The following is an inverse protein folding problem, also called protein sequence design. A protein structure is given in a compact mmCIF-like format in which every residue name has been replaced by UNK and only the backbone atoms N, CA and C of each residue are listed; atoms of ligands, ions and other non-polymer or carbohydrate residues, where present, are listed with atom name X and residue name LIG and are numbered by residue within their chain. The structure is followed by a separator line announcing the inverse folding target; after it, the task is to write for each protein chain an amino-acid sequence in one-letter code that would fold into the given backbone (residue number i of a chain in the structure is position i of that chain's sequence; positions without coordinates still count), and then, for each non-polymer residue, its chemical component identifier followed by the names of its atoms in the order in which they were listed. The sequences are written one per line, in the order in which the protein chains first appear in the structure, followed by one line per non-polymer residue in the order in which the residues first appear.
data_IF_894255438803
#
_entry.id   IF_894255438803
#
_cell.length_a   1.000
_cell.length_b   1.000
_cell.length_c   1.000
_cell.angle_alpha   90.00
_cell.angle_beta   90.00
_cell.angle_gamma   90.00
#
_symmetry.space_group_name_H-M   'P 1'
#
loop_
_entity.id
_entity.type
_entity.pdbx_description
1 polymer ?
#
# COMPACT_ATOMS: atom_id res chain seq x y z
N UNK A 1 29.37 -4.48 29.92
CA UNK A 1 29.41 -5.02 29.17
C UNK A 1 27.96 -5.06 28.44
N UNK A 2 27.50 -5.51 29.25
CA UNK A 2 25.70 -5.46 29.42
C UNK A 2 24.67 -4.55 28.73
N UNK A 3 25.59 -2.86 28.54
CA UNK A 3 24.85 -1.35 28.29
C UNK A 3 24.91 -1.36 26.96
N UNK A 4 26.20 -2.14 26.18
CA UNK A 4 26.76 -2.13 24.82
C UNK A 4 25.48 -2.60 23.82
N UNK A 5 25.37 -3.66 24.44
CA UNK A 5 24.09 -4.17 23.76
C UNK A 5 22.65 -3.59 23.68
N UNK A 6 22.26 -2.94 24.24
CA UNK A 6 20.51 -2.40 24.85
C UNK A 6 20.72 -1.21 23.24
N UNK A 7 21.98 -0.83 23.69
CA UNK A 7 22.15 0.47 22.54
C UNK A 7 22.39 0.28 21.17
N UNK A 8 21.37 -0.26 20.16
CA UNK A 8 21.99 -0.44 18.91
C UNK A 8 20.75 -0.32 18.00
N UNK A 9 21.85 0.50 16.67
CA UNK A 9 20.85 0.66 15.85
C UNK A 9 20.64 -0.43 14.55
N UNK A 10 19.81 -0.86 14.01
CA UNK A 10 19.65 -1.20 12.90
C UNK A 10 19.45 -0.62 11.24
N UNK A 11 20.14 -0.54 10.83
CA UNK A 11 19.78 -0.02 9.40
C UNK A 11 19.18 -1.05 8.45
N UNK A 12 17.87 -0.74 7.90
CA UNK A 12 16.85 -1.16 6.75
C UNK A 12 17.32 -0.74 5.69
N UNK A 13 17.76 -1.39 4.50
CA UNK A 13 17.99 -1.24 3.46
C UNK A 13 16.60 -1.95 2.56
N UNK A 14 15.64 -1.20 2.53
CA UNK A 14 14.50 -2.26 2.19
C UNK A 14 14.49 -1.84 0.63
N UNK A 15 14.48 -2.97 -0.12
CA UNK A 15 14.37 -3.21 -1.44
C UNK A 15 12.93 -3.18 -1.73
N UNK A 16 13.03 -3.26 -3.37
CA UNK A 16 11.34 -3.66 -3.97
C UNK A 16 10.50 -3.22 -3.31
N UNK A 17 9.99 -1.78 -2.44
CA UNK A 17 8.71 -1.09 -2.20
C UNK A 17 7.92 -1.30 -2.74
N UNK A 18 8.38 -0.90 -4.36
CA UNK A 18 7.37 -0.54 -5.63
C UNK A 18 6.24 -1.77 -5.78
N UNK A 19 7.15 -2.88 -5.87
CA UNK A 19 6.25 -4.69 -6.28
C UNK A 19 5.62 -5.10 -4.11
N UNK A 20 5.66 -4.49 -3.11
CA UNK A 20 5.68 -4.66 -1.88
C UNK A 20 5.82 -6.04 -1.32
N UNK A 21 7.43 -6.14 -2.00
CA UNK A 21 8.05 -7.76 -1.89
C UNK A 21 9.02 -7.71 -0.46
N UNK A 22 9.80 -6.08 -0.40
CA UNK A 22 10.99 -6.00 -0.04
C UNK A 22 10.62 -6.52 1.83
N UNK A 23 9.89 -5.56 2.20
CA UNK A 23 9.69 -5.30 3.58
C UNK A 23 9.57 -7.21 4.18
N UNK A 24 8.97 -7.43 3.17
CA UNK A 24 8.10 -9.27 3.62
C UNK A 24 9.54 -9.74 3.50
N UNK A 25 10.39 -9.88 2.70
CA UNK A 25 11.77 -10.74 2.26
C UNK A 25 12.57 -10.30 3.53
N UNK A 26 12.68 -9.23 3.90
CA UNK A 26 13.52 -9.07 5.44
C UNK A 26 12.98 -9.36 6.52
N UNK A 27 11.87 -9.69 6.45
CA UNK A 27 11.18 -10.02 8.00
C UNK A 27 11.58 -11.41 7.91
N UNK A 28 10.77 -11.83 6.65
CA UNK A 28 11.05 -13.79 6.86
C UNK A 28 12.78 -14.14 7.00
N UNK A 29 13.41 -13.20 7.24
CA UNK A 29 15.16 -13.05 7.10
C UNK A 29 15.71 -12.76 8.12
N UNK A 30 14.73 -12.40 9.12
CA UNK A 30 15.31 -11.81 10.54
C UNK A 30 15.24 -10.54 10.44
N UNK A 31 14.79 -9.67 9.79
CA UNK A 31 15.08 -8.29 9.97
C UNK A 31 14.73 -7.65 11.38
N UNK A 32 13.77 -8.30 12.38
CA UNK A 32 13.30 -7.51 13.78
C UNK A 32 14.00 -8.93 14.86
N UNK A 33 15.03 -9.37 14.16
CA UNK A 33 15.65 -10.74 15.16
C UNK A 33 17.38 -10.14 15.44
N UNK A 34 17.80 -11.03 15.90
CA UNK A 34 19.29 -10.60 16.58
C UNK A 34 20.44 -9.39 16.26
N UNK A 35 20.16 -7.98 16.92
CA UNK A 35 19.39 -7.81 18.06
C UNK A 35 17.65 -8.05 17.81
N UNK A 36 16.60 -7.91 18.99
CA UNK A 36 15.55 -7.79 18.71
C UNK A 36 15.24 -6.33 18.33
N UNK A 37 14.34 -6.01 17.72
CA UNK A 37 13.88 -4.61 17.06
C UNK A 37 12.68 -4.21 18.37
N UNK A 38 13.08 -3.07 19.13
CA UNK A 38 11.83 -2.39 19.63
C UNK A 38 11.15 -2.01 19.05
N UNK A 39 11.69 -0.97 18.44
CA UNK A 39 10.69 0.07 17.66
C UNK A 39 11.13 0.60 15.92
N UNK A 40 10.49 1.51 15.07
CA UNK A 40 11.23 0.99 14.02
C UNK A 40 10.87 2.40 13.27
N UNK A 41 11.66 3.06 12.55
CA UNK A 41 11.38 4.94 11.98
C UNK A 41 11.84 4.18 10.69
N UNK A 42 10.64 5.41 9.43
CA UNK A 42 11.12 5.14 8.25
C UNK A 42 10.34 6.64 7.55
N UNK A 43 10.92 7.54 6.83
CA UNK A 43 10.95 8.51 6.11
C UNK A 43 10.51 8.31 4.53
N UNK A 44 9.54 8.60 4.02
CA UNK A 44 9.40 9.31 2.97
C UNK A 44 9.25 10.18 2.32
N UNK A 45 10.34 10.71 0.91
CA UNK A 45 9.88 12.23 0.45
C UNK A 45 8.79 12.25 -0.33
N UNK A 46 8.14 13.75 -0.16
CA UNK A 46 7.30 14.06 -0.74
C UNK A 46 7.51 15.18 -1.62
N UNK A 47 7.25 14.97 -2.86
CA UNK A 47 7.41 16.06 -4.09
C UNK A 47 6.66 16.87 -4.50
N UNK A 48 6.19 17.81 -5.53
CA UNK A 48 5.08 18.29 -5.77
C UNK A 48 5.07 19.74 -4.92
N UNK A 49 4.27 20.01 -4.29
CA UNK A 49 3.74 21.43 -3.41
C UNK A 49 4.58 20.98 -1.96
N UNK A 50 5.18 20.25 -1.33
CA UNK A 50 5.83 20.19 -0.61
C UNK A 50 7.11 20.21 -0.09
N UNK A 51 7.48 21.68 0.67
CA UNK A 51 8.61 23.04 0.86
C UNK A 51 9.63 21.77 1.74
N UNK A 52 10.96 21.69 1.62
CA UNK A 52 11.57 21.79 2.54
C UNK A 52 11.67 22.01 3.84
N UNK A 53 11.26 21.16 5.23
CA UNK A 53 10.87 21.78 6.31
C UNK A 53 9.26 20.94 6.21
N UNK A 54 8.69 20.68 5.94
CA UNK A 54 7.28 20.11 5.49
C UNK A 54 7.46 18.76 6.45
N UNK A 55 6.75 18.14 7.16
CA UNK A 55 6.86 16.86 8.06
C UNK A 55 5.43 16.18 8.10
N UNK A 56 5.00 15.68 7.23
CA UNK A 56 3.52 15.08 7.06
C UNK A 56 3.36 13.83 7.98
N UNK A 57 2.68 13.37 8.85
CA UNK A 57 2.89 12.17 9.88
C UNK A 57 0.55 11.92 9.87
N UNK A 58 0.80 10.54 10.31
CA UNK A 58 -0.30 10.66 11.18
C UNK A 58 -0.11 9.56 12.67
N UNK A 59 -0.72 10.12 13.67
CA UNK A 59 -0.65 9.79 14.92
C UNK A 59 -1.82 9.07 15.56
N UNK A 60 -2.80 8.86 14.95
CA UNK A 60 -3.83 8.77 15.46
C UNK A 60 -4.92 7.70 14.56
N UNK A 61 -4.48 7.23 13.39
CA UNK A 61 -4.70 6.21 12.33
C UNK A 61 -3.81 5.51 11.53
N UNK A 62 -4.90 5.61 10.25
CA UNK A 62 -4.15 4.76 9.17
C UNK A 62 -3.45 5.88 7.94
N UNK A 63 -2.41 5.38 7.91
CA UNK A 63 -1.79 6.67 7.39
C UNK A 63 -1.48 6.59 5.90
N UNK A 64 -1.66 5.23 5.23
CA UNK A 64 -1.75 4.71 3.87
C UNK A 64 -2.50 3.79 4.25
N UNK A 65 -2.99 3.30 3.39
CA UNK A 65 -4.16 2.12 2.63
C UNK A 65 -3.46 0.88 2.38
N UNK A 66 -4.18 -0.30 3.15
CA UNK A 66 -3.95 -1.76 2.18
C UNK A 66 -3.92 -1.51 0.47
N UNK A 67 -3.15 -2.47 -0.05
CA UNK A 67 -3.28 -3.24 -1.23
C UNK A 67 -3.43 -4.78 -1.18
N UNK A 68 -4.97 -5.20 -2.40
CA UNK A 68 -4.94 -6.65 -2.34
C UNK A 68 -4.99 -6.43 -3.98
N UNK A 69 -3.72 -6.50 -4.41
CA UNK A 69 -3.86 -6.91 -6.15
C UNK A 69 -4.41 -7.70 -6.68
N UNK A 70 -5.37 -8.30 -7.48
CA UNK A 70 -5.71 -9.43 -8.04
C UNK A 70 -5.99 -9.99 -9.58
N UNK A 71 -5.86 -11.04 -10.10
CA UNK A 71 -6.48 -11.33 -10.98
C UNK A 71 -7.18 -12.51 -11.48
N UNK A 72 -8.31 -12.40 -11.82
CA UNK A 72 -9.49 -13.51 -11.84
C UNK A 72 -9.43 -13.44 -13.53
N UNK A 73 -9.04 -15.28 -13.73
CA UNK A 73 -9.20 -15.93 -15.24
C UNK A 73 -10.23 -16.61 -15.47
N UNK A 74 -11.56 -16.07 -16.41
CA UNK A 74 -12.65 -16.40 -16.53
C UNK A 74 -12.21 -17.81 -17.54
N UNK A 75 -12.64 -18.67 -17.06
CA UNK A 75 -12.58 -20.45 -18.00
C UNK A 75 -14.09 -20.34 -18.46
N UNK A 76 -14.23 -20.63 -19.52
CA UNK A 76 -15.40 -21.05 -20.60
C UNK A 76 -14.77 -21.80 -21.87
N UNK A 77 -15.84 -21.82 -23.10
CA UNK A 77 -15.68 -22.49 -23.86
C UNK A 77 -15.94 -21.61 -25.02
N UNK A 78 -14.79 -21.86 -25.81
CA UNK A 78 -15.02 -21.18 -27.05
C UNK A 78 -15.61 -21.68 -28.16
N UNK A 79 -16.78 -20.81 -29.39
CA UNK A 79 -17.33 -21.07 -30.40
C UNK A 79 -17.16 -19.86 -31.24
N UNK A 80 -17.67 -20.80 -32.61
CA UNK A 80 -18.10 -19.33 -33.63
C UNK A 80 -18.97 -18.78 -32.96
N UNK A 81 -19.31 -17.26 -33.44
CA UNK A 81 -20.06 -16.31 -32.71
C UNK A 81 -21.62 -16.51 -33.06
N UNK A 82 -21.38 -17.19 -34.27
CA UNK A 82 -22.56 -17.34 -34.75
C UNK A 82 -23.63 -18.88 -33.66
N UNK A 83 -22.99 -19.68 -33.34
CA UNK A 83 -23.23 -20.93 -32.29
C UNK A 83 -23.03 -20.10 -31.05
N UNK A 84 -23.57 -19.06 -30.60
CA UNK A 84 -23.23 -19.01 -28.87
C UNK A 84 -23.85 -20.07 -28.11
N UNK A 85 -24.81 -20.65 -28.12
CA UNK A 85 -25.45 -21.92 -27.76
C UNK A 85 -24.96 -23.22 -27.48
N UNK A 86 -23.21 -23.00 -28.13
CA UNK A 86 -22.27 -24.04 -28.32
C UNK A 86 -21.09 -23.93 -27.08
N UNK A 87 -21.17 -22.38 -26.93
CA UNK A 87 -19.86 -21.72 -25.99
C UNK A 87 -20.37 -22.10 -24.47
N UNK A 88 -19.56 -21.22 -23.75
CA UNK A 88 -19.72 -20.83 -22.51
C UNK A 88 -18.98 -19.55 -22.54
N UNK A 89 -19.73 -18.35 -22.50
CA UNK A 89 -19.04 -17.09 -23.65
C UNK A 89 -18.58 -16.17 -21.77
N UNK A 90 -17.09 -16.62 -21.84
CA UNK A 90 -15.94 -16.02 -20.66
C UNK A 90 -16.18 -14.26 -20.63
N UNK A 91 -16.63 -14.07 -21.59
CA UNK A 91 -16.59 -12.09 -22.15
C UNK A 91 -18.22 -12.00 -20.99
N UNK A 92 -18.74 -12.32 -21.23
CA UNK A 92 -19.83 -12.30 -21.04
C UNK A 92 -20.29 -12.69 -19.42
N UNK A 93 -19.63 -14.10 -18.82
CA UNK A 93 -19.43 -14.29 -17.17
C UNK A 93 -18.45 -13.08 -16.82
N UNK A 94 -17.55 -12.74 -17.48
CA UNK A 94 -16.63 -11.45 -17.12
C UNK A 94 -17.15 -10.23 -16.37
N UNK A 95 -18.13 -10.18 -17.31
CA UNK A 95 -18.95 -8.47 -17.04
C UNK A 95 -19.80 -8.61 -16.16
N UNK A 96 -20.28 -10.12 -15.48
CA UNK A 96 -21.40 -10.42 -14.28
C UNK A 96 -20.57 -10.20 -13.61
N UNK A 97 -19.45 -10.88 -13.10
CA UNK A 97 -18.63 -10.87 -12.19
C UNK A 97 -18.15 -9.32 -12.12
N UNK A 98 -17.63 -8.55 -12.84
CA UNK A 98 -17.49 -7.23 -13.11
C UNK A 98 -18.57 -6.50 -11.94
N UNK A 99 -19.64 -6.65 -12.60
CA UNK A 99 -20.80 -5.96 -12.39
C UNK A 99 -21.08 -6.29 -10.59
N UNK A 100 -21.04 -7.58 -10.06
CA UNK A 100 -20.97 -8.15 -9.17
C UNK A 100 -19.91 -7.72 -7.81
N UNK A 101 -19.25 -7.56 -8.32
CA UNK A 101 -17.81 -7.18 -7.19
C UNK A 101 -18.27 -5.35 -7.01
N UNK A 102 -19.05 -4.78 -7.53
CA UNK A 102 -19.35 -3.55 -7.45
C UNK A 102 -20.00 -3.37 -6.25
N UNK A 103 -21.11 -4.53 -6.05
CA UNK A 103 -22.19 -4.53 -4.99
C UNK A 103 -21.97 -4.73 -3.60
N UNK A 104 -20.31 -5.31 -3.88
CA UNK A 104 -19.26 -5.34 -2.51
C UNK A 104 -18.70 -4.30 -1.56
N UNK A 105 -18.39 -3.17 -2.46
CA UNK A 105 -18.44 -1.58 -1.91
C UNK A 105 -19.90 -1.16 -1.78
N UNK A 106 -20.46 -1.30 -2.68
CA UNK A 106 -21.68 -0.59 -2.72
C UNK A 106 -23.11 -1.15 -1.41
N UNK A 107 -22.92 -2.31 -0.97
CA UNK A 107 -24.00 -3.33 0.25
C UNK A 107 -23.34 -4.12 1.13
N UNK A 108 -22.08 -3.96 0.98
CA UNK A 108 -21.44 -4.72 1.81
C UNK A 108 -20.44 -4.23 2.32
N UNK A 109 -19.62 -3.25 2.33
CA UNK A 109 -18.86 -1.96 2.74
C UNK A 109 -19.63 -1.35 4.19
N UNK A 110 -18.69 -0.94 5.34
CA UNK A 110 -19.43 -0.22 6.28
C UNK A 110 -18.80 1.25 5.08
N UNK A 111 -20.03 2.10 5.48
CA UNK A 111 -19.84 3.31 4.75
C UNK A 111 -18.91 4.26 5.66
N UNK A 112 -18.45 4.26 6.65
CA UNK A 112 -17.50 4.86 7.53
C UNK A 112 -15.96 4.41 7.16
N UNK A 113 -16.00 3.56 6.72
CA UNK A 113 -14.39 2.92 6.23
C UNK A 113 -13.98 3.40 4.79
N UNK A 114 -12.82 3.74 4.22
CA UNK A 114 -12.37 3.50 3.09
C UNK A 114 -12.28 2.26 2.33
N UNK A 115 -13.08 2.06 1.63
CA UNK A 115 -12.98 1.00 0.88
C UNK A 115 -13.49 1.16 -0.61
N UNK A 116 -12.22 1.03 -1.65
CA UNK A 116 -12.51 0.79 -2.94
C UNK A 116 -11.53 -0.69 -3.72
N UNK A 117 -13.09 -0.75 -4.46
CA UNK A 117 -12.65 -1.73 -5.35
C UNK A 117 -12.39 -1.58 -6.89
N UNK A 118 -11.35 -1.81 -7.52
CA UNK A 118 -11.16 -1.28 -9.40
C UNK A 118 -10.85 -2.27 -10.15
N UNK A 119 -11.04 -2.63 -10.97
CA UNK A 119 -11.28 -3.56 -12.27
C UNK A 119 -10.57 -2.30 -13.33
N UNK A 120 -8.73 -2.65 -13.16
CA UNK A 120 -8.14 -1.64 -14.02
C UNK A 120 -8.18 -2.54 -15.51
N UNK A 121 -8.28 -3.42 -15.89
CA UNK A 121 -7.86 -4.09 -17.07
C UNK A 121 -9.15 -5.34 -17.23
N UNK A 122 -9.78 -4.96 -18.13
CA UNK A 122 -10.40 -6.49 -18.62
C UNK A 122 -10.03 -6.96 -20.15
N UNK A 123 -9.59 -8.02 -20.25
CA UNK A 123 -8.82 -8.40 -21.57
C UNK A 123 -9.37 -9.70 -21.93
N UNK A 124 -9.98 -9.73 -23.16
CA UNK A 124 -10.49 -11.49 -23.54
C UNK A 124 -10.83 -11.27 -25.13
N UNK A 125 -10.81 -12.10 -26.19
CA UNK A 125 -10.77 -12.35 -27.14
C UNK A 125 -10.04 -11.48 -28.20
N UNK A 126 -9.79 -12.20 -29.50
CA UNK A 126 -8.83 -11.52 -30.61
C UNK A 126 -9.66 -11.26 -31.94
N UNK A 127 -10.93 -11.52 -32.08
CA UNK A 127 -11.60 -11.68 -33.28
C UNK A 127 -13.24 -11.35 -32.99
N UNK A 128 -14.08 -10.64 -33.88
CA UNK A 128 -15.59 -10.01 -33.12
C UNK A 128 -16.36 -11.20 -33.12
N UNK A 129 -16.18 -12.51 -34.36
CA UNK A 129 -16.61 -13.19 -34.74
C UNK A 129 -16.52 -14.34 -33.97
N UNK A 130 -15.70 -14.50 -32.78
CA UNK A 130 -15.22 -16.02 -32.53
C UNK A 130 -15.37 -15.57 -30.42
N UNK A 131 -15.64 -16.48 -29.90
CA UNK A 131 -16.30 -16.16 -28.46
C UNK A 131 -14.86 -16.93 -28.18
N UNK A 132 -14.46 -16.40 -27.60
CA UNK A 132 -13.10 -17.03 -26.94
C UNK A 132 -13.11 -17.82 -25.54
N UNK A 133 -12.13 -19.08 -24.97
CA UNK A 133 -11.85 -19.90 -24.12
C UNK A 133 -11.20 -19.21 -22.80
N UNK A 134 -11.16 -18.17 -22.68
CA UNK A 134 -10.84 -17.14 -21.38
C UNK A 134 -10.97 -15.99 -21.31
N UNK A 135 -11.61 -14.91 -20.34
CA UNK A 135 -11.40 -13.52 -20.08
C UNK A 135 -10.68 -13.45 -19.23
N UNK A 136 -10.02 -12.31 -18.98
CA UNK A 136 -9.31 -11.86 -17.36
C UNK A 136 -9.35 -10.51 -17.08
N UNK A 137 -9.67 -10.66 -15.55
CA UNK A 137 -9.98 -9.13 -15.26
C UNK A 137 -8.95 -9.16 -13.84
N UNK A 138 -8.31 -7.63 -14.08
CA UNK A 138 -6.84 -7.18 -12.79
C UNK A 138 -7.56 -6.36 -12.19
N UNK A 139 -7.52 -6.63 -11.05
CA UNK A 139 -8.00 -5.24 -9.86
C UNK A 139 -7.08 -5.01 -8.69
N UNK A 140 -7.79 -4.13 -8.16
CA UNK A 140 -6.94 -3.47 -7.06
C UNK A 140 -8.24 -3.27 -5.50
N UNK A 141 -8.18 -3.93 -4.04
CA UNK A 141 -9.01 -3.40 -3.09
C UNK A 141 -7.87 -2.99 -2.51
N UNK A 142 -8.45 -1.43 -2.11
CA UNK A 142 -7.85 -0.74 -0.95
C UNK A 142 -9.04 -0.28 0.06
N UNK A 143 -8.32 -0.56 1.32
CA UNK A 143 -8.81 0.09 2.69
C UNK A 143 -7.93 0.44 3.80
N UNK A 144 -8.78 1.68 4.59
CA UNK A 144 -7.56 1.34 5.60
C UNK A 144 -8.37 0.94 7.27
N UNK A 145 -9.05 -0.64 7.02
CA UNK A 145 -9.51 -1.24 7.99
C UNK A 145 -8.99 -2.02 7.35
N UNK A 146 -8.46 -3.33 8.77
CA UNK A 146 -8.09 -5.08 8.47
C UNK A 146 -9.12 -5.63 8.70
N UNK A 147 -10.69 -5.48 9.48
CA UNK A 147 -11.64 -6.26 9.23
C UNK A 147 -12.39 -6.17 7.56
N UNK A 148 -12.63 -4.59 7.02
CA UNK A 148 -12.87 -4.74 5.82
C UNK A 148 -12.06 -5.04 5.17
N UNK A 149 -10.89 -4.90 5.18
CA UNK A 149 -9.89 -5.76 3.92
C UNK A 149 -10.15 -7.17 4.13
N UNK A 150 -10.33 -8.18 5.25
CA UNK A 150 -10.51 -9.70 5.41
C UNK A 150 -11.97 -9.86 4.72
N UNK A 151 -13.09 -8.77 4.63
CA UNK A 151 -14.07 -9.17 4.38
C UNK A 151 -14.07 -9.13 2.49
N UNK A 152 -13.58 -7.87 2.31
CA UNK A 152 -13.73 -7.72 0.55
C UNK A 152 -12.48 -8.75 0.05
N UNK A 153 -11.76 -8.88 0.10
CA UNK A 153 -10.58 -10.08 -0.07
C UNK A 153 -11.49 -11.47 -0.06
N UNK A 154 -12.16 -11.60 1.06
CA UNK A 154 -12.76 -13.00 0.80
C UNK A 154 -13.83 -12.96 -0.11
N UNK A 155 -14.87 -11.80 -0.18
CA UNK A 155 -15.80 -11.68 -0.41
C UNK A 155 -15.60 -11.93 -2.24
N UNK A 156 -15.07 -10.88 -2.76
CA UNK A 156 -14.40 -11.05 -4.00
C UNK A 156 -14.10 -12.53 -4.65
N UNK A 157 -13.60 -13.15 -3.88
CA UNK A 157 -13.45 -14.72 -4.28
C UNK A 157 -14.61 -15.00 -4.48
N UNK A 158 -15.37 -14.98 -3.26
CA UNK A 158 -16.86 -16.27 -3.08
C UNK A 158 -17.57 -15.70 -4.10
N UNK A 159 -17.47 -14.07 -4.94
CA UNK A 159 -18.74 -13.79 -5.59
C UNK A 159 -18.39 -13.63 -7.21
N UNK A 160 -16.47 -13.81 -7.02
CA UNK A 160 -16.82 -14.24 -8.53
C UNK A 160 -16.55 -15.73 -8.82
N UNK A 161 -16.46 -16.58 -7.95
CA UNK A 161 -16.48 -18.37 -8.28
C UNK A 161 -17.97 -18.50 -8.47
N UNK A 162 -19.21 -18.35 -7.23
CA UNK A 162 -20.60 -18.27 -7.20
C UNK A 162 -21.27 -17.72 -8.61
N UNK A 163 -20.55 -16.30 -9.29
CA UNK A 163 -21.06 -16.06 -10.38
C UNK A 163 -20.68 -16.52 -11.60
N UNK A 164 -19.76 -16.69 -11.90
CA UNK A 164 -19.17 -18.22 -12.55
C UNK A 164 -20.24 -19.05 -12.72
N UNK A 165 -20.34 -19.86 -11.71
CA UNK A 165 -21.07 -20.71 -11.49
C UNK A 165 -22.38 -20.85 -11.90
N UNK A 166 -23.19 -19.92 -12.02
CA UNK A 166 -24.78 -19.65 -12.37
C UNK A 166 -24.38 -19.61 -14.18
N UNK A 167 -23.49 -19.19 -14.88
CA UNK A 167 -23.44 -19.47 -16.25
C UNK A 167 -22.38 -20.69 -16.67
N UNK A 168 -22.23 -21.73 -15.70
CA UNK A 168 -21.43 -22.91 -16.11
C UNK A 168 -19.71 -22.54 -16.71
N UNK A 169 -19.70 -21.87 -15.96
CA UNK A 169 -17.88 -21.38 -16.19
C UNK A 169 -17.56 -21.70 -14.75
N UNK A 170 -16.19 -21.58 -15.24
CA UNK A 170 -14.91 -21.35 -13.37
C UNK A 170 -14.03 -20.50 -13.92
N UNK A 171 -13.35 -20.19 -12.40
CA UNK A 171 -12.40 -19.04 -12.01
C UNK A 171 -11.16 -19.43 -11.51
N UNK A 172 -10.08 -19.16 -11.57
CA UNK A 172 -8.52 -18.77 -11.57
C UNK A 172 -8.79 -17.36 -10.50
N UNK A 173 -8.04 -17.31 -9.04
CA UNK A 173 -8.11 -15.76 -8.87
C UNK A 173 -6.43 -16.34 -7.93
N UNK A 174 -5.74 -15.49 -8.65
CA UNK A 174 -4.51 -15.19 -8.23
C UNK A 174 -4.59 -14.01 -7.27
N UNK A 175 -3.23 -14.04 -6.48
CA UNK A 175 -3.30 -12.83 -5.71
C UNK A 175 -1.23 -11.90 -6.22
N UNK A 176 -1.68 -11.17 -7.26
CA UNK A 176 -0.81 -10.06 -7.60
C UNK A 176 0.10 -9.55 -6.90
N UNK A 177 -0.34 -8.94 -5.46
CA UNK A 177 0.03 -8.19 -4.62
C UNK A 177 -0.68 -7.84 -3.03
N UNK A 178 0.16 -8.14 -1.90
CA UNK A 178 -0.63 -7.85 -1.20
C UNK A 178 0.03 -7.15 0.29
N UNK A 179 -0.52 -6.04 0.91
CA UNK A 179 -0.01 -5.19 1.81
C UNK A 179 -1.05 -4.88 2.86
N UNK A 180 -0.64 -4.95 4.12
CA UNK A 180 -2.09 -4.04 5.25
C UNK A 180 -1.86 -3.23 5.46
N UNK A 181 -2.87 -1.93 5.65
CA UNK A 181 -2.83 -0.72 5.93
C UNK A 181 -1.53 -0.52 7.10
N UNK A 182 -0.88 0.36 6.41
CA UNK A 182 0.22 1.28 7.53
C UNK A 182 -0.44 2.24 8.61
N UNK A 183 0.09 1.23 9.79
CA UNK A 183 -0.51 2.57 10.86
C UNK A 183 0.49 2.71 11.65
N UNK A 184 0.99 3.96 11.88
CA UNK A 184 1.96 4.60 13.12
C UNK A 184 1.70 3.92 14.55
N UNK A 185 2.52 3.98 15.35
CA UNK A 185 2.40 4.03 16.67
C UNK A 185 2.20 5.87 17.05
N UNK A 186 1.77 5.72 17.90
CA UNK A 186 1.19 7.19 18.39
C UNK A 186 2.67 7.48 19.30
N UNK A 187 3.10 6.71 20.27
CA UNK A 187 3.93 7.08 21.61
C UNK A 187 5.22 7.41 20.37
N UNK A 188 5.34 6.37 19.45
CA UNK A 188 6.84 6.36 18.74
C UNK A 188 7.05 7.58 17.56
N UNK A 189 5.49 7.82 17.06
CA UNK A 189 5.47 9.58 16.57
C UNK A 189 5.46 10.56 17.17
N UNK A 190 4.68 10.61 18.29
CA UNK A 190 4.93 11.82 19.08
C UNK A 190 6.49 11.87 19.72
N UNK A 191 6.89 11.06 20.01
CA UNK A 191 8.91 11.18 20.21
C UNK A 191 9.67 11.54 19.09
N UNK A 192 9.32 10.66 18.11
CA UNK A 192 10.34 11.26 16.99
C UNK A 192 9.59 13.18 16.43
N UNK A 193 8.39 13.43 16.79
CA UNK A 193 8.09 14.74 16.55
C UNK A 193 8.95 15.70 17.27
N UNK A 194 8.77 15.05 17.98
CA UNK A 194 9.83 16.07 19.68
C UNK A 194 10.97 16.16 19.14
N UNK A 195 12.17 14.98 18.71
CA UNK A 195 13.36 14.93 18.48
C UNK A 195 13.67 15.57 17.55
N UNK A 196 12.55 15.86 16.34
CA UNK A 196 12.68 16.75 15.32
C UNK A 196 12.85 18.29 15.30
N UNK A 197 11.77 18.36 16.30
CA UNK A 197 11.40 19.30 16.84
C UNK A 197 12.98 20.46 17.75
N UNK A 198 13.87 19.49 18.27
CA UNK A 198 15.25 19.89 18.66
C UNK A 198 16.23 20.25 17.99
N UNK A 199 15.98 19.80 16.65
CA UNK A 199 17.24 20.04 15.70
C UNK A 199 16.91 21.32 14.72
N UNK A 200 16.19 22.25 15.22
CA UNK A 200 15.78 23.32 14.98
C UNK A 200 16.14 23.70 13.00
N UNK A 201 15.46 23.17 12.27
CA UNK A 201 15.24 22.42 10.70
C UNK A 201 14.58 23.94 10.52
N UNK A 202 15.11 24.68 9.54
CA UNK A 202 14.67 25.43 8.48
C UNK A 202 13.25 25.47 8.10
N UNK A 203 12.06 26.14 8.75
CA UNK A 203 10.79 26.35 8.58
C UNK A 203 10.20 24.86 8.65
N UNK A 204 10.61 24.01 9.86
CA UNK A 204 9.91 23.26 10.31
C UNK A 204 8.60 23.58 10.80
N UNK A 205 7.80 22.56 9.81
CA UNK A 205 5.93 22.85 10.00
C UNK A 205 5.92 21.50 9.87
N UNK A 206 4.93 20.96 11.14
CA UNK A 206 4.92 19.18 10.97
C UNK A 206 3.28 19.17 10.77
N UNK A 207 2.23 18.39 10.04
CA UNK A 207 1.25 18.76 9.93
C UNK A 207 0.38 17.10 9.76
N UNK A 208 0.14 17.08 11.15
CA UNK A 208 -0.55 15.62 11.29
C UNK A 208 -2.01 15.73 10.70
N UNK A 209 -2.19 13.99 10.75
CA UNK A 209 -3.63 13.46 10.97
C UNK A 209 -3.53 13.18 8.88
N UNK A 210 -2.24 12.91 8.72
CA UNK A 210 -2.86 12.52 6.87
C UNK A 210 -3.19 11.27 6.65
N UNK A 211 -4.01 10.73 5.34
CA UNK A 211 -4.59 9.20 5.36
C UNK A 211 -4.13 9.46 3.68
N UNK A 212 -3.34 8.61 3.46
CA UNK A 212 -2.88 9.05 1.97
C UNK A 212 -3.50 7.58 1.33
N UNK A 213 -4.29 7.52 0.81
CA UNK A 213 -4.54 6.16 -0.45
C UNK A 213 -3.40 5.42 -1.38
N UNK A 214 -2.13 5.65 -1.27
CA UNK A 214 -1.10 4.78 -1.45
C UNK A 214 -1.33 3.43 -0.20
N UNK A 215 -0.18 3.10 -0.81
CA UNK A 215 0.47 1.66 0.26
C UNK A 215 1.98 1.59 0.34
N UNK A 216 2.44 1.13 1.45
CA UNK A 216 3.76 0.96 1.82
C UNK A 216 4.43 -0.18 2.42
N UNK A 217 4.85 -1.37 1.65
CA UNK A 217 5.25 -2.31 2.90
C UNK A 217 6.42 -2.21 3.87
N UNK A 218 6.63 -1.31 4.49
CA UNK A 218 6.87 -1.37 5.80
C UNK A 218 5.72 -1.06 6.65
N UNK A 219 4.40 -1.24 6.26
CA UNK A 219 3.57 -1.75 6.82
C UNK A 219 3.42 -3.20 7.39
N UNK A 220 3.86 -3.68 6.87
CA UNK A 220 4.28 -5.00 7.45
C UNK A 220 5.83 -4.94 8.56
N UNK A 221 6.42 -4.57 8.79
CA UNK A 221 6.94 -3.97 10.06
C UNK A 221 6.45 -3.53 11.34
N UNK A 222 5.81 -2.00 10.36
CA UNK A 222 4.61 -1.37 11.81
C UNK A 222 3.69 -2.51 12.12
N UNK A 223 3.27 -3.50 11.52
CA UNK A 223 2.38 -4.41 12.10
C UNK A 223 3.13 -5.52 13.35
N UNK A 224 4.33 -5.57 13.55
CA UNK A 224 5.35 -6.24 14.03
C UNK A 224 5.97 -5.77 15.38
N UNK A 225 6.33 -3.96 14.95
CA UNK A 225 6.66 -3.62 16.22
C UNK A 225 6.27 -2.09 16.19
N UNK A 226 6.77 -1.16 17.40
CA UNK A 226 6.11 0.27 16.89
C UNK A 226 6.95 0.89 16.38
N UNK A 227 6.10 1.66 15.22
CA UNK A 227 6.67 2.33 14.35
C UNK A 227 6.36 3.71 13.86
N UNK A 228 7.18 4.56 13.79
CA UNK A 228 6.52 5.58 12.94
C UNK A 228 7.46 5.84 11.68
N UNK A 229 6.31 6.44 10.70
CA UNK A 229 6.65 6.53 8.99
C UNK A 229 5.85 8.10 8.84
N UNK A 230 7.34 8.88 8.28
CA UNK A 230 7.11 10.37 8.27
C UNK A 230 7.07 10.91 6.39
N UNK A 231 6.50 11.58 5.77
CA UNK A 231 6.48 12.41 4.94
C UNK A 231 7.51 13.68 5.03
N UNK A 232 8.66 13.79 4.32
CA UNK A 232 9.27 15.04 4.45
C UNK A 232 8.99 15.15 2.95
N UNK A 233 8.72 16.83 3.32
CA UNK A 233 9.03 17.69 2.28
C UNK A 233 10.24 17.87 1.70
N UNK A 234 10.19 17.63 0.01
CA UNK A 234 11.18 17.72 -1.11
C UNK A 234 10.75 18.18 -2.31
N UNK A 235 9.73 19.18 -2.06
CA UNK A 235 9.18 19.87 -3.53
C UNK A 235 9.19 21.54 -3.18
N UNK A 236 8.91 21.71 -4.38
CA UNK A 236 8.69 22.95 -4.46
C UNK A 236 7.71 24.18 -4.43
N UNK A 237 7.51 25.20 -4.41
CA UNK A 237 6.04 26.06 -4.03
C UNK A 237 5.92 26.49 -5.33
N UNK A 238 6.56 26.89 -6.79
CA UNK A 238 6.86 27.64 -7.81
C UNK A 238 6.70 25.92 -9.01
N UNK A 239 6.67 26.54 -10.40
CA UNK A 239 6.50 25.62 -11.57
C UNK A 239 7.14 24.19 -11.10
N UNK A 240 8.28 24.09 -10.66
CA UNK A 240 9.12 22.80 -10.40
C UNK A 240 8.02 21.97 -9.86
N UNK A 241 7.29 22.25 -8.69
CA UNK A 241 6.56 21.31 -7.56
C UNK A 241 5.18 21.04 -8.59
N UNK A 242 5.10 21.09 -9.95
CA UNK A 242 3.90 20.70 -10.68
C UNK A 242 3.76 19.62 -10.54
N UNK A 243 4.61 18.58 -10.55
CA UNK A 243 4.61 17.61 -10.68
C UNK A 243 5.15 16.29 -9.19
N UNK A 244 4.13 15.30 -8.82
CA UNK A 244 4.48 15.00 -7.82
C UNK A 244 5.02 13.19 -7.63
N UNK A 245 5.63 12.50 -6.85
CA UNK A 245 6.40 10.86 -7.15
C UNK A 245 5.44 10.42 -8.52
N UNK A 246 5.84 9.41 -8.51
CA UNK A 246 5.86 8.24 -9.67
C UNK A 246 5.63 8.90 -11.25
N UNK A 247 5.61 10.82 -11.54
CA UNK A 247 5.39 11.74 -13.01
C UNK A 247 7.24 11.49 -12.96
N UNK A 248 7.23 11.13 -14.59
CA UNK A 248 8.68 11.30 -15.08
C UNK A 248 9.24 12.69 -14.98
N UNK A 249 8.77 13.32 -15.05
CA UNK A 249 8.58 14.82 -14.56
C UNK A 249 8.65 15.72 -13.26
N UNK A 250 9.17 15.01 -12.48
CA UNK A 250 9.20 15.06 -11.17
C UNK A 250 10.28 15.93 -10.29
N UNK A 251 10.34 16.47 -9.84
CA UNK A 251 11.78 16.97 -9.22
C UNK A 251 11.68 17.37 -8.04
N UNK A 252 12.61 16.96 -7.30
CA UNK A 252 12.97 16.48 -5.89
C UNK A 252 13.75 18.03 -5.12
N UNK A 253 13.91 18.69 -4.22
CA UNK A 253 14.45 19.36 -3.58
C UNK A 253 15.69 18.72 -2.69
N UNK A 254 16.95 18.45 -3.25
CA UNK A 254 17.65 17.64 -2.43
C UNK A 254 18.32 18.13 -1.26
N UNK A 255 17.94 19.43 -0.86
CA UNK A 255 18.21 20.33 0.14
C UNK A 255 17.30 19.27 1.44
N UNK A 256 16.55 18.34 1.13
CA UNK A 256 16.18 17.55 2.38
C UNK A 256 16.72 16.51 2.97
N UNK A 257 17.73 16.24 1.71
CA UNK A 257 18.56 14.84 2.04
C UNK A 257 19.29 14.82 3.39
N UNK A 258 19.91 15.87 3.55
CA UNK A 258 20.93 16.21 4.67
C UNK A 258 20.33 16.51 6.13
N UNK A 259 19.02 16.84 5.90
CA UNK A 259 17.98 17.43 6.83
C UNK A 259 17.73 15.66 7.40
N UNK A 260 16.87 14.59 6.12
CA UNK A 260 16.36 13.64 6.54
C UNK A 260 17.10 12.25 7.52
N UNK A 261 18.85 13.24 6.46
CA UNK A 261 19.48 11.83 8.00
C UNK A 261 19.94 12.58 8.46
N UNK A 262 20.20 14.38 9.15
CA UNK A 262 20.23 14.62 10.57
C UNK A 262 18.85 14.08 11.45
N UNK A 263 17.94 14.42 10.88
CA UNK A 263 16.47 13.48 11.77
C UNK A 263 16.50 11.74 11.73
N UNK A 264 16.89 11.16 11.08
CA UNK A 264 17.00 9.86 11.47
C UNK A 264 17.94 9.14 12.29
N UNK A 265 19.78 10.09 11.84
CA UNK A 265 20.33 9.60 12.95
C UNK A 265 19.77 10.59 14.31
N UNK A 266 19.26 11.38 14.54
CA UNK A 266 18.94 12.21 15.99
C UNK A 266 17.81 11.48 16.78
N UNK A 267 16.91 11.24 15.88
CA UNK A 267 15.28 10.23 16.33
C UNK A 267 16.23 9.19 16.99
N UNK A 268 16.83 8.38 16.66
CA UNK A 268 17.22 7.21 16.83
C UNK A 268 18.27 6.96 17.72
N UNK A 269 19.06 8.10 18.10
CA UNK A 269 19.98 8.27 19.21
C UNK A 269 19.20 8.71 20.31
N UNK A 270 18.43 9.63 20.42
CA UNK A 270 17.25 9.97 21.40
C UNK A 270 16.48 9.23 21.82
N UNK A 271 16.19 8.52 21.20
CA UNK A 271 14.60 7.66 21.94
C UNK A 271 16.16 6.26 22.37
N UNK A 272 17.03 5.83 21.57
CA UNK A 272 17.89 5.04 22.58
C UNK A 272 17.99 5.50 23.96
N UNK A 273 18.62 6.71 24.08
CA UNK A 273 18.78 7.38 25.10
C UNK A 273 17.68 7.14 26.24
N UNK A 274 16.33 7.55 25.64
CA UNK A 274 15.43 7.55 26.69
C UNK A 274 14.69 6.05 27.19
N UNK A 275 14.82 4.72 25.98
CA UNK A 275 13.87 3.86 25.92
C UNK A 275 15.18 2.47 26.31
N UNK A 276 16.42 2.51 26.86
CA UNK A 276 17.04 2.02 26.62
C UNK A 276 17.51 1.88 28.35
#
# INVERSE_FOLDING_TARGET
ASDVYKRQVKLMFQPAEETFEGARDMLENGLLENPPVDAALAYHVAAGKSPVGFVMYNDSGVMMTSVDGFEITVHGRGSHGANPNLAIDPINVGVHIHLALQELIARESDPTKTCVLTIGQFMAGTAANIIPDTAVLRGTIRTNDKKARALLVRRMRETAERTAAVYNATVEIRTLSEVCPLVCDKSVTDDMLRYMGALNIPNFTPYGGISATGSEDFALVAERVPSAMMYLGAGYMDERGQYTAHNPKVVFNEGVLPIGAACMAHCAVEWLKENA
#
